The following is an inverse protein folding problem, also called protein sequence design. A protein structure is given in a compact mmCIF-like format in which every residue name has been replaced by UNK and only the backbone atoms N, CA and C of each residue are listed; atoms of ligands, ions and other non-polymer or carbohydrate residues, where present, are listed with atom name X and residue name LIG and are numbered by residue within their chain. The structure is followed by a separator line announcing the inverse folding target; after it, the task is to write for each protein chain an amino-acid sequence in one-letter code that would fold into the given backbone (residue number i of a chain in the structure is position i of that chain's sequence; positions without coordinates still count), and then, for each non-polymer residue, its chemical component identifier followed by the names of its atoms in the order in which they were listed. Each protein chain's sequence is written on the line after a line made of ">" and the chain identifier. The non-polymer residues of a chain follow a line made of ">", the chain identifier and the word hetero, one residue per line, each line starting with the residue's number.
data_IF_205667192053
#
_entry.id   IF_205667192053
#
_cell.length_a   1.000
_cell.length_b   1.000
_cell.length_c   1.000
_cell.angle_alpha   90.00
_cell.angle_beta   90.00
_cell.angle_gamma   90.00
#
_symmetry.space_group_name_H-M   'P 1'
#
loop_
_entity.id
_entity.type
_entity.pdbx_description
1 polymer ?
#
# COMPACT_ATOMS: atom_id res chain seq x y z
N UNK A 1 9.84 23.46 -23.80
CA UNK A 1 8.92 23.20 -22.28
C UNK A 1 10.12 22.51 -21.41
N UNK A 2 10.26 22.55 -20.13
CA UNK A 2 10.70 22.24 -18.83
C UNK A 2 10.26 20.83 -18.64
N UNK A 3 10.47 19.83 -18.51
CA UNK A 3 10.08 18.53 -18.10
C UNK A 3 10.50 18.76 -16.70
N UNK A 4 9.12 18.48 -15.75
CA UNK A 4 9.63 18.45 -13.93
C UNK A 4 10.02 16.98 -13.87
N UNK A 5 11.52 16.60 -14.20
CA UNK A 5 11.93 15.68 -13.33
C UNK A 5 10.89 15.15 -12.34
N UNK A 6 9.72 14.48 -12.04
CA UNK A 6 9.41 13.96 -10.21
C UNK A 6 11.06 13.00 -10.11
N UNK A 7 10.99 13.62 -8.87
CA UNK A 7 12.19 13.15 -7.79
C UNK A 7 11.55 11.50 -7.41
N UNK A 8 12.53 11.31 -7.67
CA UNK A 8 11.84 9.76 -7.22
C UNK A 8 12.99 9.59 -6.05
N UNK A 9 11.98 9.43 -4.96
CA UNK A 9 12.55 9.67 -3.69
C UNK A 9 12.89 8.41 -3.46
N UNK A 10 13.79 7.52 -3.56
CA UNK A 10 14.20 6.23 -2.85
C UNK A 10 14.43 5.94 -1.26
N UNK A 11 13.16 5.73 -1.08
CA UNK A 11 12.74 5.55 0.37
C UNK A 11 13.16 3.91 0.66
N UNK A 12 14.55 3.63 0.90
CA UNK A 12 14.81 2.76 1.68
C UNK A 12 14.77 2.96 3.21
N UNK A 13 13.68 2.20 3.74
CA UNK A 13 13.60 2.07 5.30
C UNK A 13 12.90 0.56 5.84
N UNK A 14 14.10 0.00 6.47
CA UNK A 14 13.76 -1.27 7.51
C UNK A 14 12.90 -0.71 8.72
N UNK A 15 11.72 -1.11 8.36
CA UNK A 15 10.91 -0.59 9.87
C UNK A 15 10.52 -2.27 10.16
N UNK A 16 11.25 -3.01 11.17
CA UNK A 16 11.06 -4.23 11.96
C UNK A 16 10.21 -3.53 13.40
N UNK A 17 9.15 -3.48 13.47
CA UNK A 17 8.65 -3.59 14.73
C UNK A 17 7.20 -3.78 14.51
N UNK A 18 6.80 -5.38 15.32
CA UNK A 18 5.05 -6.12 14.65
C UNK A 18 3.91 -5.25 15.70
N UNK A 19 3.20 -5.55 14.94
CA UNK A 19 1.87 -6.11 15.40
C UNK A 19 1.46 -7.27 14.83
N UNK A 20 1.36 -8.63 14.76
CA UNK A 20 1.00 -9.59 13.79
C UNK A 20 -0.59 -9.45 14.10
N UNK A 21 -1.36 -8.57 13.18
CA UNK A 21 -2.90 -9.08 12.66
C UNK A 21 -2.59 -10.32 12.39
N UNK A 22 -3.56 -11.16 12.36
CA UNK A 22 -3.44 -12.42 11.89
C UNK A 22 -4.04 -12.15 10.00
N UNK A 23 -2.88 -12.20 8.98
CA UNK A 23 -3.10 -11.95 8.01
C UNK A 23 -4.14 -11.95 7.10
N UNK A 24 -5.56 -11.99 6.75
CA UNK A 24 -5.91 -12.39 5.69
C UNK A 24 -5.90 -12.04 4.49
N UNK A 25 -4.81 -11.25 4.87
CA UNK A 25 -4.20 -10.56 3.05
C UNK A 25 -2.85 -11.14 2.91
N UNK A 26 -2.43 -12.27 3.45
CA UNK A 26 -1.51 -13.26 2.96
C UNK A 26 -0.30 -12.84 1.46
N UNK A 27 -1.76 -13.20 0.72
CA UNK A 27 -1.34 -12.66 -1.14
C UNK A 27 -0.88 -11.55 -1.11
N UNK A 28 -1.79 -10.44 -0.81
CA UNK A 28 -1.10 -9.06 -0.91
C UNK A 28 -0.11 -8.67 -0.27
N UNK A 29 0.30 -9.07 0.79
CA UNK A 29 1.32 -8.92 1.47
C UNK A 29 2.75 -9.71 0.78
N UNK A 30 2.65 -10.70 0.24
CA UNK A 30 3.46 -11.45 -0.58
C UNK A 30 3.91 -11.06 -2.25
N UNK A 31 2.73 -10.43 -2.40
CA UNK A 31 2.96 -9.67 -3.65
C UNK A 31 3.56 -8.22 -3.89
N UNK A 32 3.21 -7.63 -2.14
CA UNK A 32 3.96 -6.11 -2.34
C UNK A 32 5.34 -5.86 -1.87
N UNK A 33 6.21 -5.49 -2.28
CA UNK A 33 7.46 -5.19 -2.29
C UNK A 33 7.65 -4.36 -1.05
N UNK A 34 7.07 -3.30 -0.55
CA UNK A 34 6.39 -2.92 0.94
C UNK A 34 4.97 -2.92 1.05
N UNK A 35 5.16 -2.67 2.46
CA UNK A 35 3.73 -2.87 3.09
C UNK A 35 4.05 -1.66 4.27
N UNK A 36 3.55 -0.77 4.53
CA UNK A 36 3.22 0.58 5.09
C UNK A 36 2.21 0.75 6.06
N UNK A 37 2.17 1.13 7.06
CA UNK A 37 0.94 1.40 8.15
C UNK A 37 0.79 2.90 7.78
N UNK A 38 -0.51 3.01 8.03
CA UNK A 38 -0.62 4.40 7.62
C UNK A 38 -1.34 5.02 9.33
N UNK A 39 -1.25 6.37 9.00
CA UNK A 39 -2.10 7.06 10.63
C UNK A 39 -3.26 6.60 10.47
N UNK A 40 -4.22 6.64 10.06
CA UNK A 40 -5.44 6.75 10.11
C UNK A 40 -5.67 5.10 9.87
N UNK A 41 -5.33 3.98 10.50
CA UNK A 41 -5.20 2.31 10.44
C UNK A 41 -5.25 1.82 9.07
N UNK A 42 -5.01 2.44 8.00
CA UNK A 42 -5.22 1.75 6.59
C UNK A 42 -3.40 1.12 6.50
N UNK A 43 -3.68 0.75 5.15
CA UNK A 43 -2.49 -0.10 4.97
C UNK A 43 -1.66 0.47 3.18
N UNK A 44 -1.12 0.98 3.23
CA UNK A 44 -0.74 0.97 1.76
C UNK A 44 0.27 0.19 1.39
N UNK A 45 -0.09 -0.82 0.06
CA UNK A 45 0.73 -1.31 -0.48
C UNK A 45 1.91 -0.68 -1.52
N UNK A 46 2.72 -1.21 -1.80
CA UNK A 46 3.62 -1.23 -2.68
C UNK A 46 4.33 -2.21 -3.53
N UNK A 47 3.79 -2.45 -4.56
CA UNK A 47 3.79 -3.28 -5.64
C UNK A 47 5.37 -3.40 -6.12
N UNK A 48 5.73 -4.31 -6.93
CA UNK A 48 7.11 -4.90 -7.59
C UNK A 48 7.65 -3.76 -8.47
N UNK A 49 6.18 -3.77 -9.40
CA UNK A 49 6.23 -2.53 -10.69
C UNK A 49 6.12 -1.22 -10.04
N UNK A 50 6.36 -0.75 -8.63
CA UNK A 50 6.32 0.36 -7.98
C UNK A 50 4.66 1.38 -7.91
N UNK A 51 3.88 0.43 -8.84
CA UNK A 51 2.65 0.99 -7.91
C UNK A 51 1.62 0.68 -6.76
N UNK A 52 0.49 1.34 -6.24
CA UNK A 52 0.21 1.95 -4.80
C UNK A 52 -1.13 1.22 -4.93
N UNK A 53 -1.61 0.60 -3.99
CA UNK A 53 -3.03 0.08 -3.25
C UNK A 53 -3.45 0.26 -2.05
N UNK A 54 -4.43 0.94 -1.76
CA UNK A 54 -5.12 1.12 -0.05
C UNK A 54 -6.03 0.08 0.51
N UNK A 55 -5.09 -0.80 1.08
CA UNK A 55 -6.39 -1.29 2.17
C UNK A 55 -7.11 -0.28 3.59
N UNK A 56 -7.93 -0.14 3.49
CA UNK A 56 -9.05 0.61 4.67
C UNK A 56 -8.49 -0.40 6.06
N UNK A 57 -8.82 0.36 7.13
CA UNK A 57 -8.44 0.05 8.59
C UNK A 57 -9.52 -1.50 8.79
N UNK A 58 -10.61 -1.76 7.78
CA UNK A 58 -11.45 -2.84 7.61
C UNK A 58 -10.72 -3.87 7.14
N UNK A 59 -9.89 -4.26 6.40
CA UNK A 59 -9.21 -5.18 5.22
C UNK A 59 -9.83 -4.84 4.14
N UNK A 60 -10.07 -3.88 3.42
CA UNK A 60 -10.90 -3.12 2.20
C UNK A 60 -10.36 -2.92 1.14
N UNK A 61 -9.78 -3.14 0.10
CA UNK A 61 -9.57 -2.54 -0.71
C UNK A 61 -10.16 -1.16 -0.88
N UNK A 62 -9.38 0.18 -1.10
CA UNK A 62 -10.13 0.92 -0.99
C UNK A 62 -9.42 2.23 -2.21
N UNK A 63 -10.29 2.80 -3.08
CA UNK A 63 -10.06 3.89 -3.91
C UNK A 63 -8.97 4.75 -3.05
N UNK A 64 -7.75 5.21 -4.21
CA UNK A 64 -6.86 6.56 -4.15
C UNK A 64 -7.22 7.08 -5.21
N UNK A 65 -6.84 8.78 -5.12
CA UNK A 65 -6.85 9.74 -6.42
C UNK A 65 -4.73 9.46 -6.27
N UNK A 66 -4.25 9.34 -7.68
CA UNK A 66 -2.93 9.48 -7.33
C UNK A 66 -2.25 10.96 -7.55
N UNK A 67 -1.54 11.75 -6.72
CA UNK A 67 -1.24 12.69 -5.64
C UNK A 67 -1.87 13.16 -4.89
N UNK A 68 -2.90 12.29 -4.16
CA UNK A 68 -2.81 11.77 -3.06
C UNK A 68 -1.79 11.82 -1.68
N UNK A 69 -1.84 12.76 -0.52
CA UNK A 69 -0.49 12.20 0.49
C UNK A 69 -1.14 11.50 1.30
N UNK A 70 -0.54 10.60 1.66
CA UNK A 70 -1.10 9.76 3.19
C UNK A 70 0.31 10.34 3.92
N UNK A 71 -0.61 9.87 5.00
CA UNK A 71 0.65 9.72 6.48
C UNK A 71 0.69 8.88 6.46
N UNK A 72 1.83 8.17 7.24
CA UNK A 72 2.38 7.45 7.77
C UNK A 72 2.32 6.86 8.90
N UNK A 73 2.29 5.57 10.05
CA UNK A 73 2.37 5.92 11.08
C UNK A 73 3.17 6.04 12.26
N UNK A 74 4.76 6.54 11.41
CA UNK A 74 5.73 7.43 11.94
C UNK A 74 6.01 8.71 11.56
N UNK A 75 4.81 9.56 10.99
CA UNK A 75 4.55 10.57 10.44
C UNK A 75 4.98 11.49 9.43
N UNK A 76 5.32 10.22 8.55
CA UNK A 76 6.01 10.39 7.19
C UNK A 76 4.89 11.09 6.22
N UNK A 77 5.33 11.76 5.05
CA UNK A 77 4.28 11.35 4.45
C UNK A 77 4.92 10.96 3.06
N UNK A 78 3.89 10.46 2.35
CA UNK A 78 4.09 9.93 0.91
C UNK A 78 2.75 10.18 -0.29
N UNK A 79 3.16 10.80 -1.33
CA UNK A 79 2.34 10.90 -2.59
C UNK A 79 2.01 9.56 -3.75
N UNK A 80 0.30 9.47 -3.44
CA UNK A 80 0.51 8.12 -3.98
C UNK A 80 0.83 8.60 -5.61
N UNK A 81 0.95 7.09 -6.48
CA UNK A 81 1.03 7.73 -7.55
C UNK A 81 0.24 6.11 -8.33
N UNK A 82 -0.26 6.20 -7.99
CA UNK A 82 -1.55 5.09 -8.65
C UNK A 82 -2.25 4.75 -7.95
N UNK A 83 -3.83 3.88 -8.06
CA UNK A 83 -5.04 3.51 -7.71
C UNK A 83 -4.85 1.46 -8.02
N UNK A 84 -3.95 0.86 -7.93
CA UNK A 84 -4.66 -0.52 -7.75
C UNK A 84 -5.26 -1.61 -7.19
N UNK A 85 -6.16 -0.53 -6.46
CA UNK A 85 -7.88 -0.93 -6.19
C UNK A 85 -8.27 -2.55 -6.65
N UNK A 86 -8.31 -2.42 -7.63
CA UNK A 86 -8.77 -3.74 -8.05
C UNK A 86 -7.73 -5.19 -8.10
N UNK A 87 -6.40 -4.79 -8.27
CA UNK A 87 -5.29 -6.07 -7.83
C UNK A 87 -5.67 -6.36 -6.39
N UNK A 88 -5.70 -5.29 -5.39
CA UNK A 88 -5.68 -5.65 -3.98
C UNK A 88 -6.90 -5.90 -3.53
N UNK A 89 -7.91 -5.86 -4.42
CA UNK A 89 -9.03 -6.38 -3.81
C UNK A 89 -9.14 -7.97 -4.81
N UNK A 90 -8.18 -8.26 -5.93
CA UNK A 90 -8.11 -9.61 -6.13
C UNK A 90 -7.41 -10.31 -5.31
N UNK A 91 -6.24 -9.70 -4.41
CA UNK A 91 -5.41 -10.61 -3.63
C UNK A 91 -5.72 -10.73 -2.62
N UNK A 92 -6.65 -10.01 -1.61
CA UNK A 92 -7.51 -9.68 -0.42
C UNK A 92 -8.47 -11.13 -0.60
N UNK A 93 -9.20 -11.11 -1.59
CA UNK A 93 -10.32 -12.39 -1.73
C UNK A 93 -9.25 -13.43 -1.90
N UNK A 94 -7.97 -13.90 -2.64
CA UNK A 94 -7.33 -15.08 -3.34
C UNK A 94 -7.43 -16.03 -2.00
N UNK A 95 -7.23 -15.86 -1.03
CA UNK A 95 -7.53 -16.89 0.10
C UNK A 95 -8.77 -17.02 0.68
N UNK A 96 -9.80 -16.52 0.20
CA UNK A 96 -11.27 -16.52 0.52
C UNK A 96 -12.06 -17.42 -0.41
N UNK A 97 -11.61 -17.26 -1.48
CA UNK A 97 -12.32 -18.51 -2.54
C UNK A 97 -11.69 -19.95 -2.71
N UNK A 98 -11.82 -20.50 -1.73
CA UNK A 98 -11.64 -21.97 -1.68
C UNK A 98 -12.79 -22.85 -0.94
N UNK A 99 -13.64 -23.18 -2.39
CA UNK A 99 -14.94 -24.24 -1.88
C UNK A 99 -14.72 -25.39 -2.90
#
# INVERSE_FOLDING_TARGET
>A
MKTKLAKLALIAVLSTSGATTAFADDAARAEAKQVVDLKNGATLYIFNDGKMAIEDRYGRATRTTPGTEVETSDGRKITTQSDEVARLNSLINKGHKGG
#
